data_IF_256674205436
#
_entry.id   IF_256674205436
#
_cell.length_a   1.000
_cell.length_b   1.000
_cell.length_c   1.000
_cell.angle_alpha   90.00
_cell.angle_beta   90.00
_cell.angle_gamma   90.00
#
_symmetry.space_group_name_H-M   'P 1'
#
loop_
_entity.id
_entity.type
_entity.pdbx_description
1 polymer ?
#
# COMPACT_ATOMS: atom_id res chain seq x y z
N UNK A 1 14.28 -13.51 -18.05
CA UNK A 1 14.93 -12.20 -16.18
C UNK A 1 14.57 -13.05 -15.87
N UNK A 2 15.36 -13.56 -14.83
CA UNK A 2 15.06 -14.40 -13.56
C UNK A 2 14.84 -13.25 -12.34
N UNK A 3 13.44 -13.17 -11.68
CA UNK A 3 13.00 -12.15 -10.70
C UNK A 3 13.07 -13.09 -9.58
N UNK A 4 13.62 -12.50 -8.57
CA UNK A 4 13.70 -13.85 -6.75
C UNK A 4 13.01 -12.51 -6.27
N UNK A 5 12.03 -13.04 -5.91
CA UNK A 5 11.42 -11.95 -4.81
C UNK A 5 11.40 -12.52 -3.13
N UNK A 6 10.92 -11.27 -2.20
CA UNK A 6 11.49 -11.89 -0.76
C UNK A 6 10.22 -10.62 -0.36
N UNK A 7 9.29 -11.01 0.30
CA UNK A 7 8.54 -10.36 1.41
C UNK A 7 9.43 -10.06 2.36
N UNK A 8 8.33 -8.58 3.39
CA UNK A 8 9.12 -8.19 4.17
C UNK A 8 7.71 -7.35 5.18
N UNK A 9 7.46 -8.35 6.69
CA UNK A 9 6.58 -7.49 7.64
C UNK A 9 6.52 -6.61 7.83
N UNK A 10 5.97 -5.71 7.33
CA UNK A 10 5.87 -4.15 7.68
C UNK A 10 4.34 -3.61 8.86
N UNK A 11 5.37 -2.60 9.45
CA UNK A 11 4.56 -2.61 10.82
C UNK A 11 3.76 -3.51 11.71
N UNK A 12 4.46 -4.28 12.29
CA UNK A 12 4.31 -5.43 12.91
C UNK A 12 2.90 -5.36 13.83
N UNK A 13 3.31 -4.31 14.58
CA UNK A 13 2.02 -3.46 15.66
C UNK A 13 0.62 -3.03 15.06
N UNK A 14 0.67 -2.87 13.52
CA UNK A 14 -1.07 -2.45 12.79
C UNK A 14 -1.89 -2.92 13.63
N UNK A 15 -3.04 -2.76 14.21
CA UNK A 15 -4.24 -3.36 14.59
C UNK A 15 -4.66 -4.49 13.51
N UNK A 16 -5.48 -5.91 13.35
CA UNK A 16 -5.85 -6.49 12.07
C UNK A 16 -6.92 -5.42 11.43
N UNK A 17 -7.63 -5.09 12.00
CA UNK A 17 -8.66 -3.99 11.76
C UNK A 17 -8.11 -2.69 10.61
N UNK A 18 -6.54 -2.58 10.49
CA UNK A 18 -5.79 -1.50 10.42
C UNK A 18 -5.95 -0.03 11.24
N UNK A 19 -5.49 1.08 10.86
CA UNK A 19 -5.46 2.40 11.55
C UNK A 19 -5.96 3.47 10.39
N UNK A 20 -7.03 3.83 10.78
CA UNK A 20 -8.30 5.32 10.27
C UNK A 20 -7.03 5.92 10.31
N UNK A 21 -7.32 5.99 8.78
CA UNK A 21 -6.00 7.44 8.08
C UNK A 21 -6.81 9.10 8.13
N UNK A 22 -6.13 9.42 9.18
CA UNK A 22 -6.41 11.09 9.40
C UNK A 22 -6.23 12.10 7.71
N UNK A 23 -6.94 12.36 6.98
CA UNK A 23 -7.14 12.81 5.70
C UNK A 23 -5.94 13.95 5.65
N UNK A 24 -5.40 14.55 4.95
CA UNK A 24 -5.06 15.38 4.57
C UNK A 24 -5.98 16.49 3.28
N UNK A 25 -6.00 17.78 3.59
CA UNK A 25 -7.02 18.53 2.08
C UNK A 25 -6.16 18.02 0.98
N UNK A 26 -7.10 17.30 0.49
CA UNK A 26 -6.73 16.83 -1.19
C UNK A 26 -6.21 15.66 -1.12
N UNK A 27 -6.44 14.92 0.33
CA UNK A 27 -5.86 13.40 0.10
C UNK A 27 -7.14 12.07 0.87
N UNK A 28 -8.03 12.64 0.38
CA UNK A 28 -9.24 12.02 0.82
C UNK A 28 -9.35 10.69 -0.02
N UNK A 29 -9.99 9.32 0.65
CA UNK A 29 -10.08 8.64 0.99
C UNK A 29 -10.58 8.41 -1.06
N UNK A 30 -9.99 7.73 -1.91
CA UNK A 30 -10.12 7.30 -2.94
C UNK A 30 -9.91 8.33 -4.58
N UNK A 31 -9.36 9.25 -3.74
CA UNK A 31 -8.59 10.63 -4.54
C UNK A 31 -7.16 9.63 -5.61
N UNK A 32 -6.96 10.26 -6.39
CA UNK A 32 -5.84 9.79 -6.82
C UNK A 32 -4.38 10.24 -5.88
N UNK A 33 -3.17 9.78 -6.03
CA UNK A 33 -2.36 9.69 -5.22
C UNK A 33 -1.96 11.08 -6.04
N UNK A 34 -1.21 12.25 -4.86
CA UNK A 34 -0.39 13.40 -5.01
C UNK A 34 1.18 13.07 -4.56
N UNK A 35 1.76 13.94 -5.24
CA UNK A 35 3.15 13.91 -5.35
C UNK A 35 4.07 13.32 -6.03
N UNK A 36 5.54 13.11 -6.01
CA UNK A 36 6.46 11.92 -6.80
C UNK A 36 6.06 10.73 -6.34
N UNK A 37 5.17 10.41 -5.20
CA UNK A 37 4.64 8.56 -5.75
C UNK A 37 3.44 8.34 -6.57
N UNK A 38 2.76 9.71 -6.61
CA UNK A 38 1.32 9.91 -7.93
C UNK A 38 1.68 10.28 -9.04
N UNK A 39 3.14 10.74 -9.49
CA UNK A 39 3.55 11.54 -10.81
C UNK A 39 4.16 10.22 -11.28
N UNK A 40 4.96 9.38 -10.31
CA UNK A 40 5.92 7.95 -10.59
C UNK A 40 4.65 7.00 -11.24
N UNK A 41 3.50 6.98 -10.52
CA UNK A 41 3.03 5.74 -11.20
C UNK A 41 2.16 6.28 -12.14
N UNK A 42 1.94 7.75 -12.86
CA UNK A 42 0.88 7.78 -13.82
C UNK A 42 2.25 7.84 -15.15
N UNK A 43 2.83 8.15 -14.57
CA UNK A 43 4.52 7.68 -15.69
C UNK A 43 4.48 6.16 -16.11
N UNK A 44 3.94 5.30 -14.82
CA UNK A 44 4.35 3.87 -15.45
C UNK A 44 3.18 3.36 -15.92
N UNK A 45 2.16 4.43 -15.85
CA UNK A 45 0.34 3.88 -16.12
C UNK A 45 -0.39 3.09 -15.48
N UNK A 46 -0.14 3.37 -14.37
CA UNK A 46 -0.65 2.94 -13.32
C UNK A 46 -1.59 3.95 -12.53
N UNK A 47 -2.77 3.12 -11.52
CA UNK A 47 -3.57 4.13 -10.87
C UNK A 47 -3.90 4.01 -9.70
N UNK A 48 -2.63 5.09 -8.79
CA UNK A 48 -3.05 4.69 -7.15
C UNK A 48 -3.83 5.96 -6.72
N UNK A 49 -4.22 5.30 -6.01
CA UNK A 49 -5.41 5.87 -5.17
C UNK A 49 -5.13 6.02 -3.69
N UNK A 50 -5.71 6.82 -2.59
CA UNK A 50 -5.47 6.95 -1.52
C UNK A 50 -6.55 5.88 -0.56
N UNK A 51 -5.78 4.88 -0.34
CA UNK A 51 -6.44 4.02 1.34
C UNK A 51 -6.96 4.93 2.19
N UNK A 52 -8.36 4.66 2.87
CA UNK A 52 -8.79 5.14 4.20
C UNK A 52 -8.09 5.03 5.25
N UNK A 53 -7.28 3.38 5.38
CA UNK A 53 -6.86 2.92 6.48
C UNK A 53 -5.26 2.81 5.99
N UNK A 54 -5.14 2.43 7.14
CA UNK A 54 -3.36 1.83 6.56
C UNK A 54 -3.37 0.33 7.27
N UNK A 55 -3.60 -0.76 6.48
CA UNK A 55 -3.66 -1.87 6.88
C UNK A 55 -2.84 -2.68 7.65
N UNK A 56 -3.57 -3.26 8.22
CA UNK A 56 -2.26 -4.54 8.75
C UNK A 56 -1.67 -5.37 7.97
N UNK A 57 -0.62 -5.69 7.32
CA UNK A 57 -0.04 -6.29 5.95
C UNK A 57 0.35 -7.89 6.32
N UNK A 58 0.13 -8.42 7.38
CA UNK A 58 0.20 -9.36 8.04
C UNK A 58 -0.16 -10.46 6.95
N UNK A 59 -1.74 -10.55 6.77
CA UNK A 59 -2.18 -11.47 5.81
C UNK A 59 -1.45 -11.67 4.29
N UNK A 60 -1.09 -10.22 3.58
CA UNK A 60 -0.95 -10.10 2.93
C UNK A 60 0.33 -10.71 2.83
N UNK A 61 1.59 -10.34 3.90
CA UNK A 61 2.59 -11.33 4.13
C UNK A 61 2.38 -12.61 3.83
N UNK A 62 1.75 -13.21 4.70
CA UNK A 62 1.31 -14.90 4.75
C UNK A 62 1.43 -15.25 3.43
N UNK A 63 0.05 -14.62 2.43
CA UNK A 63 -0.16 -15.15 1.18
C UNK A 63 0.78 -15.09 0.35
N UNK A 64 1.67 -13.91 0.16
CA UNK A 64 2.70 -13.50 -0.34
C UNK A 64 3.99 -15.10 -0.39
N UNK A 65 4.11 -15.42 1.20
CA UNK A 65 5.01 -16.84 1.27
C UNK A 65 4.46 -17.56 1.30
N UNK A 66 3.09 -17.99 1.18
CA UNK A 66 2.57 -19.12 0.30
C UNK A 66 2.71 -19.70 -1.30
N UNK A 67 2.76 -18.45 -1.55
CA UNK A 67 2.47 -18.79 -3.20
C UNK A 67 4.28 -18.33 -3.72
N UNK A 68 4.86 -18.51 -3.45
CA UNK A 68 6.90 -19.04 -3.72
C UNK A 68 6.54 -20.16 -4.35
#
# INVERSE_FOLDING_TARGET
MQIDYKSFYLRPDTPEEGIIRKPKEGSEPGTLLTGRLGEAATEAGLTMRRAPITPNTRLAFEASEFAK
#
